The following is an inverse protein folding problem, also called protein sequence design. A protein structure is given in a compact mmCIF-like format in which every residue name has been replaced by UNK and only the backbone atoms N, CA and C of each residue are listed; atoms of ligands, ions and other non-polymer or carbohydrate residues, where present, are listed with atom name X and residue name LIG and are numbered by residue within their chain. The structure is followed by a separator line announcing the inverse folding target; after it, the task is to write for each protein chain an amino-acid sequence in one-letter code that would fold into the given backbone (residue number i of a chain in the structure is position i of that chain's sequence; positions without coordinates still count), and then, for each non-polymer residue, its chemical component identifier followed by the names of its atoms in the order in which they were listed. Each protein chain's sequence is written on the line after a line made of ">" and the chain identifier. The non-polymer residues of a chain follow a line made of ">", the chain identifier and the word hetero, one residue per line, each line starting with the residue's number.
data_IF_784452526603
#
_entry.id   IF_784452526603
#
_cell.length_a   1.000
_cell.length_b   1.000
_cell.length_c   1.000
_cell.angle_alpha   90.00
_cell.angle_beta   90.00
_cell.angle_gamma   90.00
#
_symmetry.space_group_name_H-M   'P 1'
#
loop_
_entity.id
_entity.type
_entity.pdbx_description
1 polymer ?
#
# COMPACT_ATOMS: atom_id res chain seq x y z
N UNK A 1 -18.72 -4.77 -10.97
CA UNK A 1 -17.62 -4.98 -11.21
C UNK A 1 -16.51 -4.52 -10.50
N UNK A 2 -15.97 -2.73 -10.27
CA UNK A 2 -14.86 -2.26 -9.99
C UNK A 2 -15.11 -2.54 -8.67
N UNK A 3 -15.89 -2.32 -7.68
CA UNK A 3 -16.77 -2.50 -5.91
C UNK A 3 -15.74 -4.04 -5.97
N UNK A 4 -16.53 -4.67 -6.38
CA UNK A 4 -16.07 -6.31 -5.89
C UNK A 4 -14.06 -6.26 -6.25
N UNK A 5 -13.52 -5.76 -7.32
CA UNK A 5 -11.98 -5.89 -7.47
C UNK A 5 -11.57 -5.38 -6.24
N UNK A 6 -12.04 -3.80 -6.33
CA UNK A 6 -11.74 -2.98 -4.43
C UNK A 6 -11.61 -3.48 -4.03
N UNK A 7 -12.73 -4.69 -3.23
CA UNK A 7 -12.84 -4.90 -1.86
C UNK A 7 -11.98 -6.57 -1.96
N UNK A 8 -11.88 -7.28 -3.03
CA UNK A 8 -11.30 -8.30 -3.04
C UNK A 8 -9.54 -8.25 -2.99
N UNK A 9 -8.94 -6.54 -3.55
CA UNK A 9 -8.03 -6.21 -3.42
C UNK A 9 -7.38 -5.55 -2.06
N UNK A 10 -8.63 -4.81 -1.39
CA UNK A 10 -8.98 -4.12 0.09
C UNK A 10 -8.37 -5.60 1.10
N UNK A 11 -9.02 -6.82 1.11
CA UNK A 11 -8.71 -7.90 1.66
C UNK A 11 -7.13 -8.41 1.61
N UNK A 12 -7.27 -8.53 0.27
CA UNK A 12 -5.68 -9.04 -0.39
C UNK A 12 -4.65 -8.14 0.32
N UNK A 13 -4.78 -7.10 0.40
CA UNK A 13 -3.57 -6.09 1.00
C UNK A 13 -4.15 -6.76 2.84
N UNK A 14 -4.61 -6.60 3.59
CA UNK A 14 -4.87 -7.05 4.52
C UNK A 14 -4.11 -8.34 5.09
N UNK A 15 -4.69 -9.14 4.36
CA UNK A 15 -3.98 -10.85 5.09
C UNK A 15 -2.68 -10.29 4.41
N UNK A 16 -2.20 -10.11 3.50
CA UNK A 16 -0.57 -9.65 3.21
C UNK A 16 0.20 -8.86 4.28
N UNK A 17 -0.99 -7.79 4.98
CA UNK A 17 -0.30 -7.23 6.06
C UNK A 17 -0.12 -7.45 6.92
N UNK A 18 -0.85 -8.58 7.74
CA UNK A 18 -1.67 -8.86 8.58
C UNK A 18 -0.71 -10.04 9.28
N UNK A 19 -0.75 -11.17 7.84
CA UNK A 19 0.26 -12.27 8.58
C UNK A 19 1.41 -11.73 9.14
N UNK A 20 2.22 -12.49 10.13
CA UNK A 20 2.94 -12.11 10.73
C UNK A 20 4.41 -12.18 9.77
N UNK A 21 4.42 -13.23 8.89
CA UNK A 21 5.62 -13.25 7.96
C UNK A 21 4.90 -12.84 6.52
N UNK A 22 5.42 -12.13 5.86
CA UNK A 22 5.01 -12.14 4.29
C UNK A 22 6.16 -13.12 3.61
N UNK A 23 7.63 -13.08 4.19
CA UNK A 23 8.35 -14.22 3.69
C UNK A 23 7.55 -15.85 3.70
N UNK A 24 6.79 -16.15 4.87
CA UNK A 24 6.21 -17.46 4.71
C UNK A 24 4.85 -17.59 3.60
N UNK A 25 4.59 -16.11 3.60
CA UNK A 25 3.02 -16.51 2.28
C UNK A 25 3.07 -16.42 1.02
N UNK A 26 4.52 -15.84 1.03
CA UNK A 26 4.61 -16.18 -0.48
C UNK A 26 5.78 -17.32 -0.65
N UNK A 27 6.51 -17.83 0.07
CA UNK A 27 7.30 -19.15 0.02
C UNK A 27 7.26 -20.35 0.39
N UNK A 28 6.23 -20.70 1.77
CA UNK A 28 5.98 -21.76 2.09
C UNK A 28 4.37 -21.90 2.50
N UNK A 29 3.63 -20.80 1.58
CA UNK A 29 2.18 -19.92 1.47
C UNK A 29 1.55 -20.21 2.69
N UNK A 30 2.18 -20.04 3.86
CA UNK A 30 2.04 -20.05 4.92
C UNK A 30 1.38 -19.05 5.40
N UNK A 31 0.01 -19.06 6.04
CA UNK A 31 -0.50 -17.64 6.68
C UNK A 31 -0.74 -17.86 7.79
N UNK A 32 -0.11 -17.06 8.48
CA UNK A 32 -0.31 -16.68 10.20
C UNK A 32 -0.46 -15.83 10.73
N UNK A 33 -1.25 -15.85 11.84
CA UNK A 33 -1.74 -14.20 12.53
C UNK A 33 -1.59 -14.55 14.00
N UNK A 34 -0.64 -13.40 14.88
CA UNK A 34 -0.59 -13.53 15.92
C UNK A 34 -1.05 -11.86 16.56
N UNK A 35 -2.07 -12.25 17.41
CA UNK A 35 -2.64 -10.84 17.65
C UNK A 35 -1.50 -10.81 19.25
N UNK A 36 -1.25 -9.70 19.30
CA UNK A 36 -0.72 -9.11 20.26
C UNK A 36 -1.14 -7.85 20.96
N UNK A 37 -1.77 -7.90 21.92
CA UNK A 37 -2.79 -6.55 23.17
C UNK A 37 -1.71 -5.38 22.99
N UNK A 38 -0.99 -5.66 23.30
CA UNK A 38 0.40 -5.12 24.15
C UNK A 38 1.28 -4.95 23.26
N UNK A 39 1.30 -3.99 22.02
CA UNK A 39 2.71 -4.30 20.99
C UNK A 39 3.91 -3.44 21.28
N UNK A 40 4.41 -3.25 20.68
CA UNK A 40 5.72 -2.64 20.97
C UNK A 40 5.92 -1.52 20.01
N UNK A 41 5.68 0.01 20.30
CA UNK A 41 5.49 0.95 19.59
C UNK A 41 6.44 1.95 19.13
N UNK A 42 7.89 1.00 19.97
CA UNK A 42 9.03 1.95 19.90
C UNK A 42 9.37 2.13 18.53
N UNK A 43 9.22 1.31 17.73
CA UNK A 43 9.87 1.39 16.34
C UNK A 43 9.14 2.28 15.62
N UNK A 44 7.83 2.94 15.63
CA UNK A 44 6.72 2.99 14.38
C UNK A 44 7.49 4.27 14.32
N UNK A 45 8.02 4.91 14.98
CA UNK A 45 8.93 6.54 13.74
C UNK A 45 10.05 6.16 13.69
N UNK A 46 10.84 4.95 14.13
CA UNK A 46 11.89 4.64 13.67
C UNK A 46 12.48 4.21 12.59
N UNK A 47 12.95 5.26 11.56
CA UNK A 47 13.06 5.31 9.99
C UNK A 47 14.75 4.86 9.29
N UNK A 48 14.61 3.83 10.01
CA UNK A 48 15.52 3.55 9.18
C UNK A 48 15.90 2.49 7.82
N UNK A 49 16.76 2.99 6.94
CA UNK A 49 16.85 3.04 5.44
C UNK A 49 17.66 1.75 5.36
N UNK A 50 18.38 1.10 6.37
CA UNK A 50 19.52 -0.19 6.57
C UNK A 50 18.89 -1.48 6.11
N UNK A 51 17.58 -1.58 6.43
CA UNK A 51 16.33 -2.27 6.03
C UNK A 51 16.68 -2.95 4.38
N UNK A 52 16.08 -1.02 3.79
CA UNK A 52 16.53 -1.95 2.30
C UNK A 52 17.32 -2.19 1.32
N UNK A 53 18.95 -2.36 2.37
CA UNK A 53 19.40 -2.92 1.77
C UNK A 53 19.49 -4.70 1.45
N UNK A 54 18.77 -5.09 2.45
CA UNK A 54 18.00 -6.39 2.78
C UNK A 54 17.40 -7.07 1.40
N UNK A 55 17.58 -7.80 0.25
CA UNK A 55 16.89 -8.24 -0.69
C UNK A 55 15.33 -8.66 -0.44
N UNK A 56 15.54 -9.38 1.20
CA UNK A 56 13.49 -9.86 1.18
C UNK A 56 12.89 -8.49 1.48
N UNK A 57 13.06 -7.56 2.68
CA UNK A 57 12.70 -6.91 2.81
C UNK A 57 12.77 -5.43 1.79
N UNK A 58 13.62 -5.41 0.79
CA UNK A 58 13.56 -4.03 -0.12
C UNK A 58 11.98 -4.79 -1.38
N UNK A 59 11.99 -6.43 -1.51
CA UNK A 59 10.81 -6.64 -2.03
C UNK A 59 9.61 -6.55 -1.52
N UNK A 60 9.72 -6.84 0.07
CA UNK A 60 8.41 -6.47 0.49
C UNK A 60 7.98 -4.82 0.28
N UNK A 61 8.76 -4.35 0.54
CA UNK A 61 8.29 -2.65 0.55
C UNK A 61 8.02 -2.31 -0.94
N UNK A 62 8.72 -2.66 -1.92
CA UNK A 62 7.96 -2.69 -3.03
C UNK A 62 6.86 -3.18 -3.35
N UNK A 63 6.62 -4.27 -2.51
CA UNK A 63 5.13 -4.79 -3.34
C UNK A 63 4.08 -4.10 -2.16
N UNK A 64 4.76 -3.36 -1.05
CA UNK A 64 3.74 -2.46 -0.23
C UNK A 64 3.82 -1.44 -1.47
N UNK A 65 4.33 -0.71 -1.88
CA UNK A 65 4.48 0.45 -2.90
C UNK A 65 3.27 -0.06 -3.99
N UNK A 66 3.81 -0.98 -4.66
CA UNK A 66 2.41 -1.64 -5.57
C UNK A 66 1.03 -1.97 -5.17
N UNK A 67 1.10 -2.69 -4.12
CA UNK A 67 -0.38 -2.41 -3.56
C UNK A 67 -1.05 -1.57 -3.65
N UNK A 68 -0.44 -0.22 -3.11
CA UNK A 68 -1.01 0.93 -2.88
C UNK A 68 -1.33 1.40 -4.37
N UNK A 69 -0.30 1.31 -4.79
CA UNK A 69 -0.27 2.12 -6.29
C UNK A 69 -2.04 1.45 -7.00
N UNK A 70 -2.28 0.58 -6.97
CA UNK A 70 -3.11 -0.45 -7.67
C UNK A 70 -4.67 -0.27 -6.53
N UNK A 71 -4.43 -0.10 -5.28
CA UNK A 71 -5.80 0.77 -4.40
C UNK A 71 -5.66 2.09 -4.87
N UNK A 72 -5.12 2.80 -5.30
CA UNK A 72 -5.39 4.05 -5.96
C UNK A 72 -5.77 4.19 -6.97
N UNK A 73 -5.40 3.57 -8.12
CA UNK A 73 -5.86 2.93 -8.93
C UNK A 73 -7.91 2.54 -9.04
N UNK A 74 -7.86 1.11 -8.32
CA UNK A 74 -9.31 0.60 -7.42
C UNK A 74 -9.99 2.07 -7.68
N UNK A 75 -9.96 2.47 -6.07
CA UNK A 75 -10.30 3.96 -5.88
C UNK A 75 -10.56 5.03 -6.64
N UNK A 76 -9.88 5.49 -7.71
CA UNK A 76 -10.10 6.49 -8.43
C UNK A 76 -10.84 6.00 -9.86
N UNK A 77 -11.29 4.46 -10.17
CA UNK A 77 -12.10 3.98 -11.06
C UNK A 77 -13.37 3.87 -10.28
N UNK A 78 -13.72 3.56 -8.96
CA UNK A 78 -14.72 3.89 -8.31
C UNK A 78 -15.45 5.09 -8.43
N UNK A 79 -14.46 5.98 -7.86
CA UNK A 79 -15.40 7.24 -7.29
C UNK A 79 -15.22 8.19 -8.28
N UNK A 80 -14.06 8.18 -9.41
CA UNK A 80 -14.03 9.11 -10.17
C UNK A 80 -13.33 10.43 -10.06
N UNK A 81 -12.46 10.14 -8.35
CA UNK A 81 -12.09 11.43 -7.97
C UNK A 81 -11.01 10.97 -7.57
N UNK A 82 -9.69 11.77 -8.27
CA UNK A 82 -8.28 11.79 -7.70
C UNK A 82 -8.45 12.08 -5.82
N UNK A 83 -9.17 12.80 -5.46
CA UNK A 83 -8.12 13.54 -4.13
C UNK A 83 -9.24 12.30 -3.61
N UNK A 84 -10.42 12.09 -3.92
CA UNK A 84 -10.64 10.65 -3.00
C UNK A 84 -10.23 9.67 -2.92
N UNK A 85 -9.45 9.30 -3.95
CA UNK A 85 -9.13 8.02 -4.04
C UNK A 85 -7.78 8.14 -3.09
N UNK A 86 -6.80 9.15 -3.47
CA UNK A 86 -5.34 9.69 -2.72
C UNK A 86 -6.28 9.49 -0.70
N UNK A 87 -7.13 10.11 -0.66
CA UNK A 87 -7.34 10.02 0.77
C UNK A 87 -7.97 9.05 1.00
N UNK A 88 -8.35 7.74 0.44
CA UNK A 88 -8.92 6.37 0.94
C UNK A 88 -7.64 5.61 0.75
N UNK A 89 -6.75 5.67 0.05
CA UNK A 89 -5.60 4.82 0.05
C UNK A 89 -4.29 5.27 1.12
N UNK A 90 -4.03 6.16 1.39
CA UNK A 90 -3.43 6.70 2.71
C UNK A 90 -4.24 6.78 3.72
N UNK A 91 -5.24 6.73 4.10
CA UNK A 91 -5.78 5.94 5.37
C UNK A 91 -6.06 5.08 5.79
N UNK A 92 -6.12 4.23 4.14
CA UNK A 92 -6.07 2.32 4.15
C UNK A 92 -4.34 1.98 4.58
N UNK A 93 -3.09 2.54 4.20
CA UNK A 93 -1.85 2.99 4.70
C UNK A 93 -1.18 3.10 5.80
N UNK A 94 -2.22 4.30 6.82
CA UNK A 94 -2.10 4.49 7.85
C UNK A 94 -2.32 3.41 8.38
N UNK A 95 -3.77 2.95 8.17
CA UNK A 95 -4.58 2.22 9.12
C UNK A 95 -3.96 0.52 9.01
N UNK A 96 -3.59 0.19 7.68
CA UNK A 96 -2.70 -1.10 7.88
C UNK A 96 -1.34 -1.30 8.73
N UNK A 97 -0.67 0.30 9.01
CA UNK A 97 0.57 0.05 9.61
C UNK A 97 0.55 -0.17 11.42
N UNK A 98 -0.54 0.77 11.60
CA UNK A 98 -1.24 0.75 13.21
C UNK A 98 -1.51 -0.59 13.66
N UNK A 99 -2.33 -1.32 12.49
CA UNK A 99 -2.82 -2.69 12.75
C UNK A 99 -2.28 -4.14 12.50
N UNK A 100 -1.03 -3.40 11.66
CA UNK A 100 0.07 -4.27 11.81
C UNK A 100 1.31 -4.32 13.09
N UNK A 101 0.83 -3.72 13.89
CA UNK A 101 1.15 -3.50 15.27
C UNK A 101 1.24 -4.82 16.20
N UNK A 102 0.10 -4.74 15.96
CA UNK A 102 -0.92 -5.77 16.83
C UNK A 102 -0.89 -7.17 16.18
N UNK A 103 0.09 -7.44 14.90
CA UNK A 103 0.01 -8.76 14.45
C UNK A 103 1.32 -9.28 14.28
N UNK A 104 2.05 -8.73 15.14
CA UNK A 104 3.65 -8.94 15.29
C UNK A 104 4.39 -8.45 14.30
N UNK A 105 3.95 -7.69 13.41
CA UNK A 105 5.09 -6.75 12.75
C UNK A 105 5.75 -5.35 13.03
N UNK A 106 6.49 -4.97 12.43
CA UNK A 106 7.02 -3.83 12.66
C UNK A 106 6.14 -3.05 12.14
N UNK A 107 4.85 -2.47 12.60
CA UNK A 107 4.57 -1.11 12.02
C UNK A 107 5.18 0.01 12.02
N UNK A 108 5.63 0.40 10.83
CA UNK A 108 6.74 1.90 10.67
C UNK A 108 5.79 3.20 9.74
N UNK A 109 5.75 4.34 10.42
CA UNK A 109 5.44 5.55 9.95
C UNK A 109 6.34 5.80 8.44
N UNK A 110 7.22 5.03 8.34
CA UNK A 110 8.04 4.71 6.69
C UNK A 110 7.36 3.93 5.47
N UNK A 111 6.68 3.06 6.61
CA UNK A 111 6.13 2.14 5.39
C UNK A 111 4.61 3.08 4.66
N UNK A 112 4.08 3.77 5.75
CA UNK A 112 3.00 4.76 5.01
C UNK A 112 3.52 5.64 4.03
N UNK A 113 4.91 6.58 4.36
CA UNK A 113 5.63 6.97 3.16
C UNK A 113 5.94 6.18 1.70
N UNK A 114 6.26 5.02 2.13
CA UNK A 114 6.50 3.61 0.91
C UNK A 114 5.28 3.49 0.05
N UNK A 115 3.96 2.95 0.44
CA UNK A 115 2.88 2.93 0.47
C UNK A 115 2.60 4.71 0.05
N UNK A 116 2.90 5.60 -0.08
CA UNK A 116 2.64 7.07 -0.30
C UNK A 116 3.03 7.09 -1.95
N UNK A 117 4.64 6.30 -1.84
CA UNK A 117 5.43 7.14 -3.25
C UNK A 117 4.37 5.75 -4.26
N UNK A 118 3.73 4.92 -4.30
CA UNK A 118 2.49 3.92 -4.55
C UNK A 118 1.89 4.55 -5.57
N UNK A 119 1.22 5.69 -4.38
CA UNK A 119 0.19 6.64 -4.83
C UNK A 119 0.31 7.44 -5.50
N UNK A 120 1.66 7.97 -4.77
CA UNK A 120 1.78 9.33 -5.68
C UNK A 120 2.23 8.86 -7.37
N UNK A 121 2.79 8.19 -7.67
CA UNK A 121 3.18 6.94 -8.76
C UNK A 121 2.14 7.18 -9.78
N UNK A 122 0.76 6.34 -9.38
CA UNK A 122 -0.21 6.31 -9.95
C UNK A 122 -0.93 7.76 -10.28
N UNK A 123 -0.63 8.82 -9.38
CA UNK A 123 -1.09 10.48 -9.61
C UNK A 123 -0.36 10.93 -10.95
N UNK A 124 0.79 10.27 -10.84
CA UNK A 124 1.66 11.00 -11.67
C UNK A 124 1.66 10.71 -13.13
N UNK A 125 1.11 9.22 -13.52
CA UNK A 125 0.89 8.61 -14.35
C UNK A 125 -0.33 9.00 -14.98
N UNK A 126 -1.67 9.19 -14.23
CA UNK A 126 -2.83 9.43 -14.36
C UNK A 126 -2.56 11.00 -14.77
N UNK A 127 -1.87 11.94 -14.34
CA UNK A 127 -1.73 13.18 -15.01
C UNK A 127 -0.97 13.26 -16.16
N UNK A 128 -0.17 12.31 -16.67
CA UNK A 128 0.45 12.80 -18.27
C UNK A 128 -0.45 12.44 -19.20
N UNK A 129 -1.57 11.19 -18.82
CA UNK A 129 -2.48 10.75 -19.35
C UNK A 129 -3.44 11.86 -19.40
N UNK A 130 -3.86 12.69 -19.11
CA UNK A 130 -4.81 13.93 -19.27
C UNK A 130 -3.93 14.81 -20.19
N UNK A 131 -2.64 15.29 -19.81
CA UNK A 131 -2.16 16.14 -20.64
C UNK A 131 -2.10 15.53 -21.71
N UNK A 132 -1.31 14.22 -21.93
CA UNK A 132 -1.60 14.28 -23.59
C UNK A 132 -2.54 13.80 -24.06
N UNK A 133 -3.94 13.33 -23.90
CA UNK A 133 -5.24 13.77 -24.23
C UNK A 133 -5.26 15.68 -24.95
N UNK A 134 -4.98 16.21 -24.15
CA UNK A 134 -5.48 17.55 -23.82
C UNK A 134 -4.94 18.08 -25.44
N UNK A 135 -3.43 17.41 -25.39
CA UNK A 135 -2.71 17.99 -26.56
C UNK A 135 -3.37 17.62 -27.83
N UNK A 136 -3.35 16.02 -27.72
CA UNK A 136 -4.12 15.68 -28.91
C UNK A 136 -5.37 15.80 -29.58
N UNK A 137 -6.01 16.87 -28.87
CA UNK A 137 -7.98 17.57 -28.98
C UNK A 137 -7.56 18.37 -29.00
N UNK A 138 -6.26 19.22 -28.74
CA UNK A 138 -6.22 21.00 -29.39
C UNK A 138 -5.65 20.87 -30.51
N UNK A 139 -5.18 20.08 -31.39
CA UNK A 139 -4.36 19.86 -32.61
C UNK A 139 -5.35 19.35 -33.69
N UNK A 140 -6.64 19.72 -33.69
CA UNK A 140 -7.91 19.37 -34.43
C UNK A 140 -8.30 21.04 -34.53
#
# INVERSE_FOLDING_TARGET
>A
MNKCLAAGWLVFVFISALTESFHDMIVTQTVAFRFTPHPDVSGFFVFDLAELAIPEAAIQKLGHAFSFFVLTYLFFRERRSMKRAVLYALAAAFLTEIVQLFFGRNGCLRDVLIDGLGTAAFCALQRKKLTAKHTKTGSL
#
